data_IF_726847482050
#
_entry.id   IF_726847482050
#
_cell.length_a   1.000
_cell.length_b   1.000
_cell.length_c   1.000
_cell.angle_alpha   90.00
_cell.angle_beta   90.00
_cell.angle_gamma   90.00
#
_symmetry.space_group_name_H-M   'P 1'
#
loop_
_entity.id
_entity.type
_entity.pdbx_description
1 polymer ?
#
# COMPACT_ATOMS: atom_id res chain seq x y z
N UNK A 1 -17.42 27.44 54.12
CA UNK A 1 -16.62 27.36 53.19
C UNK A 1 -15.76 26.18 52.77
N UNK A 2 -15.62 25.33 53.43
CA UNK A 2 -15.54 23.92 53.06
C UNK A 2 -15.77 23.22 52.23
N UNK A 3 -16.58 23.73 51.62
CA UNK A 3 -17.42 23.12 50.16
C UNK A 3 -17.02 23.19 48.90
N UNK A 4 -16.72 24.67 48.57
CA UNK A 4 -16.33 24.99 47.14
C UNK A 4 -14.35 24.66 46.87
N UNK A 5 -13.94 24.79 47.86
CA UNK A 5 -12.18 24.00 47.67
C UNK A 5 -11.87 22.64 47.19
N UNK A 6 -12.96 21.79 47.52
CA UNK A 6 -12.94 20.25 46.87
C UNK A 6 -13.16 20.27 45.61
N UNK A 7 -14.50 21.11 45.24
CA UNK A 7 -14.91 21.22 43.77
C UNK A 7 -13.77 21.37 42.64
N UNK A 8 -12.67 22.63 43.18
CA UNK A 8 -12.06 23.22 42.49
C UNK A 8 -10.65 21.99 42.57
N UNK A 9 -10.65 21.40 43.25
CA UNK A 9 -9.00 20.11 42.94
C UNK A 9 -9.90 19.17 42.45
N UNK A 10 -11.33 18.59 42.48
CA UNK A 10 -11.55 17.47 41.52
C UNK A 10 -11.66 17.86 40.25
N UNK A 11 -12.13 19.50 39.77
CA UNK A 11 -12.02 19.42 38.47
C UNK A 11 -10.68 19.80 37.46
N UNK A 12 -9.69 20.58 38.33
CA UNK A 12 -8.13 20.56 38.25
C UNK A 12 -7.37 19.01 37.57
N UNK A 13 -7.69 17.96 38.71
CA UNK A 13 -7.27 16.69 38.07
C UNK A 13 -8.05 16.27 37.25
N UNK A 14 -9.70 16.20 36.73
CA UNK A 14 -10.08 16.05 35.81
C UNK A 14 -9.46 16.55 34.61
N UNK A 15 -9.01 17.81 34.60
CA UNK A 15 -8.42 18.50 32.92
C UNK A 15 -7.12 17.97 33.05
N UNK A 16 -5.91 17.41 34.25
CA UNK A 16 -4.90 16.96 33.98
C UNK A 16 -5.10 16.04 33.30
N UNK A 17 -6.02 14.75 33.93
CA UNK A 17 -6.16 13.59 33.50
C UNK A 17 -6.95 13.65 31.57
N UNK A 18 -7.34 14.38 31.29
CA UNK A 18 -7.55 14.63 30.26
C UNK A 18 -6.77 14.96 28.96
N UNK A 19 -5.90 16.11 29.60
CA UNK A 19 -4.70 16.55 28.87
C UNK A 19 -3.63 15.32 28.96
N UNK A 20 -3.25 14.66 29.83
CA UNK A 20 -2.49 13.42 29.40
C UNK A 20 -3.00 12.18 28.83
N UNK A 21 -4.39 12.13 28.99
CA UNK A 21 -4.89 10.93 28.25
C UNK A 21 -4.54 11.58 26.10
N UNK A 22 -5.05 13.30 26.35
CA UNK A 22 -4.70 13.74 24.91
C UNK A 22 -2.93 13.19 24.30
N UNK A 23 -2.34 13.74 25.23
CA UNK A 23 -0.70 13.36 24.92
C UNK A 23 -0.58 12.28 24.38
N UNK A 24 -0.59 10.95 25.25
CA UNK A 24 -0.65 9.60 25.00
C UNK A 24 -1.03 9.51 23.57
N UNK A 25 -1.91 9.81 23.17
CA UNK A 25 -3.13 9.77 21.43
C UNK A 25 -1.65 10.14 20.55
N UNK A 26 -0.79 11.05 20.68
CA UNK A 26 -0.30 11.89 19.74
C UNK A 26 1.12 11.39 19.49
N UNK A 27 1.74 10.12 20.34
CA UNK A 27 2.78 9.51 20.27
C UNK A 27 2.54 7.97 20.03
N UNK A 28 2.80 7.91 18.74
CA UNK A 28 2.78 6.39 18.24
C UNK A 28 2.13 6.69 16.73
N UNK A 29 2.29 7.09 15.73
CA UNK A 29 2.71 7.48 14.46
C UNK A 29 4.04 7.45 13.94
N UNK A 30 4.79 5.98 14.74
CA UNK A 30 5.80 5.36 14.08
C UNK A 30 5.76 4.72 12.70
N UNK A 31 5.63 5.61 11.44
CA UNK A 31 4.81 4.76 10.31
C UNK A 31 6.01 3.52 10.02
N UNK A 32 5.49 2.53 10.92
CA UNK A 32 6.31 1.18 10.79
C UNK A 32 6.01 1.23 9.10
N UNK A 33 7.24 0.94 8.16
CA UNK A 33 7.04 -0.45 6.91
C UNK A 33 6.40 -1.24 6.81
N UNK A 34 5.06 -1.12 6.52
CA UNK A 34 4.10 -2.67 6.74
C UNK A 34 4.59 -3.69 5.35
N UNK A 35 5.56 -3.65 4.71
CA UNK A 35 5.98 -4.32 3.71
C UNK A 35 7.42 -4.13 3.59
N UNK A 36 8.16 -5.22 3.23
CA UNK A 36 9.60 -5.08 2.69
C UNK A 36 9.35 -5.11 1.42
N UNK A 37 10.12 -4.74 0.46
CA UNK A 37 9.93 -4.80 -1.04
C UNK A 37 11.34 -5.31 -1.46
N UNK A 38 12.86 -5.14 -0.56
CA UNK A 38 13.82 -6.00 -0.27
C UNK A 38 13.42 -7.44 -0.26
N UNK A 39 12.63 -7.87 0.92
CA UNK A 39 12.08 -9.38 0.18
C UNK A 39 11.13 -10.19 -0.43
N UNK A 40 10.78 -9.33 -1.35
CA UNK A 40 9.57 -9.27 -2.44
C UNK A 40 8.41 -9.88 -1.75
N UNK A 41 7.58 -8.95 -0.61
CA UNK A 41 6.91 -8.45 0.28
C UNK A 41 5.68 -8.07 -0.65
N UNK A 42 4.37 -8.74 -0.92
CA UNK A 42 3.44 -7.55 -1.53
C UNK A 42 2.33 -6.92 -1.17
N UNK A 43 2.14 -5.34 -0.92
CA UNK A 43 1.50 -4.42 -0.45
C UNK A 43 -0.06 -4.74 -0.45
N UNK A 44 -0.65 -5.86 -0.87
CA UNK A 44 -1.86 -6.18 -0.66
C UNK A 44 -1.86 -7.70 0.18
N UNK A 45 -1.16 -8.00 1.28
CA UNK A 45 -0.96 -9.21 1.77
C UNK A 45 0.70 -9.60 2.57
N UNK A 46 0.94 -9.52 3.74
CA UNK A 46 1.88 -9.84 4.73
C UNK A 46 2.70 -11.36 4.48
N UNK A 47 1.31 -12.04 4.03
CA UNK A 47 1.59 -13.53 3.27
C UNK A 47 1.93 -13.85 1.99
N UNK A 48 1.81 -12.89 1.27
CA UNK A 48 2.30 -12.58 0.08
C UNK A 48 3.45 -12.03 -0.45
N UNK A 49 5.06 -13.28 -0.88
CA UNK A 49 6.01 -12.78 -1.07
C UNK A 49 6.21 -13.73 -2.86
N UNK A 50 7.15 -12.52 -3.66
CA UNK A 50 7.68 -13.03 -4.37
C UNK A 50 8.65 -14.56 -4.47
N UNK A 51 8.42 -15.38 -5.11
CA UNK A 51 9.34 -16.60 -5.67
C UNK A 51 8.78 -17.57 -4.67
N UNK A 52 7.69 -17.41 -3.85
CA UNK A 52 6.99 -18.34 -3.14
C UNK A 52 6.50 -19.22 -4.27
N UNK A 53 6.42 -20.76 -3.52
CA UNK A 53 5.52 -21.43 -4.48
C UNK A 53 3.86 -21.11 -4.97
N UNK A 54 3.26 -21.58 -6.18
CA UNK A 54 2.04 -21.19 -6.23
C UNK A 54 1.27 -21.89 -5.39
N UNK A 55 1.41 -23.04 -5.30
CA UNK A 55 1.07 -24.11 -4.98
C UNK A 55 1.10 -24.40 -3.15
N UNK A 56 1.71 -23.50 -2.85
CA UNK A 56 2.01 -22.73 -1.12
C UNK A 56 0.92 -21.50 -0.77
N UNK A 57 0.05 -20.73 -1.65
CA UNK A 57 -0.60 -19.62 -1.34
C UNK A 57 -1.71 -20.08 -0.68
N UNK A 58 -1.78 -19.18 0.24
CA UNK A 58 -3.04 -19.15 1.31
C UNK A 58 -4.87 -19.01 0.22
N UNK A 59 -5.23 -19.71 0.57
CA UNK A 59 -6.71 -20.30 0.25
C UNK A 59 -7.90 -18.72 -0.46
N UNK A 60 -7.21 -17.62 -0.17
CA UNK A 60 -7.99 -16.60 -0.64
C UNK A 60 -6.91 -15.68 -1.81
N UNK A 61 -5.82 -16.36 -1.92
CA UNK A 61 -4.62 -16.41 -2.82
C UNK A 61 -4.68 -16.96 -4.14
N UNK A 62 -5.50 -18.26 -3.96
CA UNK A 62 -5.76 -19.42 -5.00
C UNK A 62 -6.81 -18.79 -6.37
N UNK A 63 -6.21 -18.69 -7.42
CA UNK A 63 -7.02 -18.31 -8.99
C UNK A 63 -7.64 -19.13 -9.00
N UNK A 64 -9.30 -19.54 -9.44
CA UNK A 64 -10.00 -20.42 -9.43
C UNK A 64 -10.53 -19.53 -10.91
N UNK A 65 -10.30 -20.86 -11.75
CA UNK A 65 -10.41 -21.12 -13.52
C UNK A 65 -10.07 -19.89 -14.12
N UNK A 66 -8.61 -19.08 -13.66
CA UNK A 66 -8.39 -17.89 -13.88
C UNK A 66 -8.93 -16.40 -13.81
N UNK A 67 -9.88 -16.61 -13.43
CA UNK A 67 -10.74 -15.24 -12.80
C UNK A 67 -9.70 -14.50 -11.59
N UNK A 68 -10.33 -12.96 -11.89
CA UNK A 68 -9.29 -12.52 -10.88
C UNK A 68 -9.12 -12.62 -9.81
N UNK A 69 -8.53 -12.08 -9.13
CA UNK A 69 -8.94 -11.83 -6.74
C UNK A 69 -9.58 -10.49 -6.92
N UNK A 70 -10.61 -10.67 -6.30
CA UNK A 70 -11.50 -9.21 -5.86
C UNK A 70 -10.48 -9.03 -4.49
N UNK A 71 -10.53 -8.08 -4.08
CA UNK A 71 -9.58 -7.35 -3.24
C UNK A 71 -9.87 -6.09 -2.75
N UNK A 72 -9.54 -5.17 -1.54
CA UNK A 72 -9.30 -3.69 -1.10
C UNK A 72 -8.04 -3.48 -0.54
N UNK A 73 -7.22 -2.29 -1.73
CA UNK A 73 -6.03 -1.61 -0.74
C UNK A 73 -6.59 -0.27 -0.87
N UNK A 74 -5.91 0.08 0.32
CA UNK A 74 -6.02 1.51 0.10
C UNK A 74 -7.58 2.92 0.56
N UNK A 75 -8.42 1.32 0.67
CA UNK A 75 -10.11 1.82 0.31
C UNK A 75 -10.64 1.50 -1.12
N UNK A 76 -9.77 1.03 -2.15
CA UNK A 76 -10.42 0.89 -3.38
C UNK A 76 -10.31 0.12 -3.84
N UNK A 77 -11.47 -0.79 -4.36
CA UNK A 77 -11.83 -2.35 -5.11
C UNK A 77 -10.57 -2.32 -5.96
N UNK A 78 -10.04 -3.38 -6.03
CA UNK A 78 -8.42 -3.96 -6.79
C UNK A 78 -9.30 -5.38 -7.29
N UNK A 79 -8.71 -5.76 -8.60
CA UNK A 79 -8.58 -7.28 -9.10
C UNK A 79 -7.13 -7.39 -9.40
N UNK A 80 -7.13 -8.33 -8.62
CA UNK A 80 -5.62 -9.10 -8.89
C UNK A 80 -5.41 -10.05 -9.13
N UNK A 81 -4.06 -10.07 -10.48
CA UNK A 81 -3.62 -11.19 -11.22
C UNK A 81 -2.20 -11.36 -10.78
N UNK A 82 -2.19 -13.03 -10.41
CA UNK A 82 -0.64 -13.94 -9.85
C UNK A 82 -0.07 -14.29 -10.90
N UNK A 83 1.13 -14.01 -11.22
CA UNK A 83 1.85 -14.72 -12.65
C UNK A 83 3.25 -15.94 -11.75
N UNK A 84 3.07 -16.75 -12.40
CA UNK A 84 4.24 -17.61 -12.39
C UNK A 84 5.14 -17.90 -13.10
N UNK A 85 6.67 -17.67 -12.69
CA UNK A 85 7.57 -18.70 -13.14
C UNK A 85 7.54 -19.83 -13.75
N UNK A 86 8.46 -20.17 -14.68
CA UNK A 86 8.54 -22.01 -15.46
C UNK A 86 8.92 -22.79 -14.43
N UNK A 87 9.34 -22.44 -13.00
CA UNK A 87 9.02 -23.45 -11.67
C UNK A 87 8.35 -22.93 -10.66
N UNK A 88 7.07 -22.47 -11.10
CA UNK A 88 5.71 -22.60 -10.77
C UNK A 88 5.94 -21.60 -9.19
N UNK A 89 6.34 -20.85 -9.78
CA UNK A 89 6.87 -19.87 -8.02
C UNK A 89 6.46 -18.08 -8.53
N UNK A 90 5.68 -18.11 -7.45
CA UNK A 90 5.01 -16.58 -7.61
C UNK A 90 5.84 -15.38 -8.14
N UNK A 91 6.07 -15.11 -9.91
CA UNK A 91 6.93 -14.02 -10.35
C UNK A 91 6.26 -12.74 -9.84
N UNK A 92 5.22 -12.08 -10.34
CA UNK A 92 4.55 -11.06 -10.56
C UNK A 92 3.11 -10.86 -9.83
N UNK A 93 2.89 -10.06 -9.39
CA UNK A 93 1.56 -9.43 -8.75
C UNK A 93 1.15 -8.56 -9.48
N UNK A 94 -0.21 -8.36 -10.04
CA UNK A 94 -0.49 -7.36 -10.57
C UNK A 94 -1.82 -6.63 -9.72
N UNK A 95 -2.57 -5.63 -9.27
CA UNK A 95 -3.38 -5.06 -8.99
C UNK A 95 -3.99 -3.70 -10.35
N UNK A 96 -5.66 -3.70 -10.73
CA UNK A 96 -5.92 -2.71 -11.19
C UNK A 96 -7.29 -2.03 -10.28
N UNK A 97 -7.23 -1.30 -10.13
CA UNK A 97 -8.28 -0.03 -10.01
C UNK A 97 -9.58 -0.62 -10.27
N UNK A 98 -11.03 -1.42 -9.46
CA UNK A 98 -11.85 -1.51 -10.52
C UNK A 98 -13.10 -0.43 -10.80
N UNK A 99 -12.56 0.51 -10.63
CA UNK A 99 -13.21 1.94 -10.92
C UNK A 99 -12.07 2.90 -11.17
N UNK A 100 -12.05 3.93 -12.36
CA UNK A 100 -11.35 5.18 -12.79
C UNK A 100 -11.43 6.21 -11.27
N UNK A 101 -9.96 6.07 -11.31
CA UNK A 101 -9.99 6.88 -9.55
C UNK A 101 -9.81 8.40 -10.05
N UNK A 102 -9.87 9.42 -9.38
CA UNK A 102 -9.84 11.00 -9.67
C UNK A 102 -8.17 11.15 -9.30
N UNK A 103 -7.40 12.47 -9.68
CA UNK A 103 -6.16 12.28 -9.60
C UNK A 103 -6.02 12.19 -8.30
N UNK A 104 -6.75 13.20 -7.29
CA UNK A 104 -6.53 13.17 -5.92
C UNK A 104 -6.49 11.87 -4.99
N UNK A 105 -7.70 10.93 -5.69
CA UNK A 105 -7.29 9.40 -5.32
C UNK A 105 -6.22 8.50 -5.93
N UNK A 106 -5.46 8.72 -6.91
CA UNK A 106 -4.51 8.46 -7.38
C UNK A 106 -3.47 8.45 -6.75
N UNK A 107 -3.14 10.22 -6.26
CA UNK A 107 -2.22 10.63 -5.32
C UNK A 107 -2.66 10.39 -4.09
N UNK A 108 -3.42 9.80 -3.17
CA UNK A 108 -3.62 9.07 -2.41
C UNK A 108 -3.32 7.74 -2.03
N UNK A 109 -3.88 6.83 -3.19
CA UNK A 109 -2.97 6.04 -3.30
C UNK A 109 -1.26 5.34 -3.64
N UNK A 110 -0.63 6.41 -4.36
CA UNK A 110 0.95 6.61 -4.23
C UNK A 110 1.20 6.82 -3.19
N UNK A 111 0.91 7.84 -2.39
CA UNK A 111 1.01 8.18 -0.94
C UNK A 111 1.39 7.22 -0.11
N UNK A 112 0.04 6.41 0.04
CA UNK A 112 -0.32 5.39 0.75
C UNK A 112 1.01 3.90 0.60
N UNK A 113 1.08 3.41 -0.64
CA UNK A 113 1.63 2.69 -1.34
C UNK A 113 3.59 2.89 -1.28
N UNK A 114 4.34 4.46 -0.95
CA UNK A 114 5.17 4.95 -0.72
C UNK A 114 5.08 4.38 0.59
N UNK A 115 3.90 4.62 1.74
CA UNK A 115 4.36 4.98 3.13
C UNK A 115 4.00 3.44 3.29
N UNK A 116 3.44 2.24 2.77
CA UNK A 116 3.93 1.17 3.05
C UNK A 116 4.74 0.13 2.76
N UNK A 117 5.96 0.95 1.81
CA UNK A 117 7.11 0.41 1.31
C UNK A 117 8.28 0.97 2.57
N UNK A 118 7.81 2.73 2.72
CA UNK A 118 9.04 3.12 3.37
C UNK A 118 9.94 3.69 2.41
N UNK A 119 9.37 3.57 1.17
CA UNK A 119 10.26 4.10 -0.01
C UNK A 119 9.35 4.84 -0.96
N UNK A 120 10.17 5.85 -1.35
CA UNK A 120 9.71 6.87 -2.48
C UNK A 120 9.26 6.66 -4.09
N UNK A 121 7.98 6.70 -3.96
CA UNK A 121 7.61 6.29 -5.47
C UNK A 121 8.08 7.81 -6.53
N UNK A 122 8.88 7.10 -7.69
CA UNK A 122 9.60 8.16 -8.26
C UNK A 122 8.77 8.05 -10.02
N UNK A 123 8.64 9.63 -10.36
CA UNK A 123 8.01 9.62 -11.40
C UNK A 123 9.17 9.31 -12.38
N UNK A 124 8.65 8.11 -13.33
CA UNK A 124 8.91 7.99 -14.96
C UNK A 124 8.58 8.97 -15.83
N UNK A 125 9.83 9.88 -16.16
CA UNK A 125 9.39 10.87 -17.13
C UNK A 125 9.46 10.51 -18.67
N UNK A 126 8.21 10.37 -19.07
CA UNK A 126 8.60 10.29 -20.85
C UNK A 126 8.52 11.69 -21.23
N UNK A 127 9.61 11.55 -22.55
CA UNK A 127 10.21 13.31 -23.12
C UNK A 127 8.45 14.39 -23.34
N UNK A 128 7.82 13.73 -23.70
CA UNK A 128 6.78 14.42 -24.04
C UNK A 128 5.24 14.27 -23.48
N UNK A 129 5.04 13.50 -22.21
CA UNK A 129 4.29 13.65 -21.23
C UNK A 129 4.00 13.92 -20.40
N UNK A 130 3.23 14.27 -19.45
CA UNK A 130 3.31 14.00 -17.56
C UNK A 130 3.35 12.80 -17.54
N UNK A 131 4.39 12.47 -16.03
CA UNK A 131 4.40 11.00 -15.90
C UNK A 131 3.05 10.29 -15.60
N UNK A 132 2.90 8.86 -16.24
CA UNK A 132 1.92 8.59 -16.02
C UNK A 132 2.01 7.47 -15.83
N UNK A 133 3.11 7.16 -15.01
CA UNK A 133 3.84 6.00 -13.96
C UNK A 133 5.10 6.45 -13.41
N UNK A 134 5.16 5.80 -11.47
CA UNK A 134 5.69 5.88 -10.93
C UNK A 134 6.41 4.64 -10.36
N UNK A 135 7.71 4.74 -10.28
CA UNK A 135 8.13 2.87 -9.38
C UNK A 135 9.11 3.45 -8.29
N UNK A 136 9.29 2.74 -7.85
CA UNK A 136 10.48 2.29 -6.53
C UNK A 136 11.04 0.49 -7.07
N UNK A 137 12.53 0.82 -6.40
CA UNK A 137 13.01 -0.47 -6.58
C UNK A 137 13.63 -0.64 -5.40
N UNK A 138 14.18 -1.99 -4.90
CA UNK A 138 14.48 -2.26 -3.64
C UNK A 138 15.33 -3.84 -3.67
N UNK A 139 16.49 -4.40 -3.45
CA UNK A 139 16.61 -5.93 -3.43
C UNK A 139 16.54 -6.73 -4.81
N UNK A 140 16.30 -6.09 -5.66
CA UNK A 140 15.90 -7.02 -7.23
C UNK A 140 14.45 -6.68 -7.25
N UNK A 141 13.70 -6.25 -6.27
CA UNK A 141 11.98 -5.89 -6.68
C UNK A 141 12.04 -4.83 -7.01
N UNK A 142 10.85 -4.70 -7.91
CA UNK A 142 10.10 -3.58 -8.47
C UNK A 142 8.79 -3.46 -8.20
N UNK A 143 8.06 -2.33 -7.63
CA UNK A 143 6.57 -1.73 -7.75
C UNK A 143 6.86 -0.99 -9.11
N UNK A 144 5.50 -1.19 -9.72
CA UNK A 144 5.26 -0.10 -10.87
C UNK A 144 3.67 0.47 -10.62
N UNK A 145 3.80 1.60 -10.54
CA UNK A 145 2.46 2.17 -10.10
C UNK A 145 1.84 3.19 -11.78
N UNK A 146 1.17 2.94 -12.80
CA UNK A 146 0.80 3.17 -14.01
C UNK A 146 -0.83 3.47 -13.62
N UNK A 147 -1.43 4.25 -15.08
CA UNK A 147 -2.46 4.57 -15.33
C UNK A 147 -2.29 3.87 -16.47
N UNK A 148 -3.76 2.87 -16.86
CA UNK A 148 -4.36 1.89 -17.89
C UNK A 148 -4.64 2.99 -19.34
N UNK A 149 -5.23 3.92 -18.99
CA UNK A 149 -5.60 4.84 -19.86
C UNK A 149 -4.95 6.03 -20.36
N UNK A 150 -5.19 6.32 -21.83
CA UNK A 150 -4.15 7.07 -22.53
C UNK A 150 -4.99 8.65 -21.91
N UNK A 151 -5.71 9.32 -21.18
CA UNK A 151 -6.19 10.56 -20.90
C UNK A 151 -5.35 10.80 -19.65
N UNK A 152 -5.11 12.35 -19.91
CA UNK A 152 -4.86 13.04 -18.34
C UNK A 152 -5.90 12.95 -17.51
N UNK A 153 -5.90 13.13 -16.29
CA UNK A 153 -6.90 13.34 -15.54
C UNK A 153 -7.32 12.04 -14.59
N UNK A 154 -8.58 11.65 -14.79
CA UNK A 154 -9.26 10.27 -14.07
C UNK A 154 -8.86 8.71 -14.89
N UNK A 155 -8.60 7.92 -14.14
CA UNK A 155 -8.59 6.10 -14.94
C UNK A 155 -8.13 5.14 -14.14
N UNK A 156 -7.90 4.62 -14.55
CA UNK A 156 -7.62 2.67 -13.87
C UNK A 156 -6.66 3.16 -13.22
N UNK A 157 -5.74 2.45 -12.50
CA UNK A 157 -4.50 2.16 -11.84
C UNK A 157 -4.15 1.20 -11.68
N UNK A 158 -3.02 1.05 -12.56
CA UNK A 158 -2.39 -0.50 -11.87
C UNK A 158 -0.90 -0.67 -11.17
N UNK A 159 -1.12 -0.99 -10.35
CA UNK A 159 -0.12 -1.59 -9.20
C UNK A 159 0.58 -2.54 -9.57
N UNK A 160 1.75 -3.22 -10.24
CA UNK A 160 2.23 -4.32 -10.27
C UNK A 160 3.93 -4.73 -9.22
N UNK A 161 3.52 -5.13 -8.84
CA UNK A 161 4.88 -6.12 -7.70
C UNK A 161 5.88 -7.36 -8.61
N UNK A 162 7.02 -7.26 -9.18
CA UNK A 162 7.69 -8.10 -9.99
C UNK A 162 9.04 -7.94 -9.39
N UNK A 163 9.71 -9.27 -9.63
CA UNK A 163 11.09 -9.63 -9.58
C UNK A 163 11.66 -8.83 -11.12
N UNK A 164 12.99 -7.88 -10.86
CA UNK A 164 13.85 -7.43 -12.09
C UNK A 164 14.29 -8.77 -12.47
N UNK A 165 14.41 -8.64 -13.90
CA UNK A 165 15.30 -9.93 -14.64
C UNK A 165 17.02 -9.14 -14.75
N UNK A 166 17.60 -10.36 -13.64
CA UNK A 166 19.02 -10.29 -13.23
C UNK A 166 19.50 -10.57 -14.22
N UNK A 167 20.18 -8.74 -14.59
CA UNK A 167 21.12 -8.39 -15.46
C UNK A 167 22.51 -9.89 -16.08
N UNK A 168 22.33 -10.21 -16.76
CA UNK A 168 23.34 -11.60 -17.45
C UNK A 168 24.73 -11.17 -17.87
#
# INVERSE_FOLDING_TARGET
MFLISKMKKKRSLLVVMMLAISMIIMTGCTNKKAYSLEKGEIFLSPTLTLGMSMEGLPEEWVQVRNLPIRTEYAGFPMEVTLEADEAGKLRSVKAISQDELTTDQQDELRKTLSQDYDLPLTAVQNREEQPRSWLMDEGGYRVDMSLLASSYGDGEVVIEVYAQPTAK
#
